data_IF_959600630943
#
_entry.id   IF_959600630943
#
_cell.length_a   1.000
_cell.length_b   1.000
_cell.length_c   1.000
_cell.angle_alpha   90.00
_cell.angle_beta   90.00
_cell.angle_gamma   90.00
#
_symmetry.space_group_name_H-M   'P 1'
#
loop_
_entity.id
_entity.type
_entity.pdbx_description
1 polymer ?
#
# COMPACT_ATOMS: atom_id res chain seq x y z
N UNK A 1 31.22 13.44 32.37
CA UNK A 1 31.00 13.56 32.00
C UNK A 1 29.94 13.15 31.88
N UNK A 2 29.90 13.10 31.26
CA UNK A 2 28.74 12.74 30.84
C UNK A 2 28.18 12.65 29.99
N UNK A 3 27.86 13.13 29.88
CA UNK A 3 26.89 12.85 29.10
C UNK A 3 27.13 13.09 27.75
N UNK A 4 27.32 13.92 27.50
CA UNK A 4 27.48 13.74 26.16
C UNK A 4 27.70 12.74 25.45
N UNK A 5 27.46 11.52 26.41
CA UNK A 5 27.67 10.50 25.63
C UNK A 5 26.10 9.65 25.10
N UNK A 6 25.11 10.75 25.86
CA UNK A 6 23.82 10.66 24.91
C UNK A 6 23.53 10.90 23.44
N UNK A 7 24.47 12.00 23.34
CA UNK A 7 24.36 12.99 21.90
C UNK A 7 24.71 11.82 21.15
N UNK A 8 26.52 10.98 21.67
CA UNK A 8 26.88 10.43 20.61
C UNK A 8 25.90 8.91 20.57
N UNK A 9 25.30 8.67 21.45
CA UNK A 9 24.14 7.69 21.40
C UNK A 9 22.91 7.28 20.54
N UNK A 10 22.89 8.92 20.47
CA UNK A 10 21.60 8.76 19.82
C UNK A 10 21.91 9.03 18.54
N UNK A 11 22.62 8.35 17.92
CA UNK A 11 22.69 8.38 16.21
C UNK A 11 21.52 9.23 15.44
N UNK A 12 21.35 10.30 14.44
CA UNK A 12 20.57 10.71 13.92
C UNK A 12 20.49 10.32 12.68
N UNK A 13 19.14 9.82 12.43
CA UNK A 13 18.64 8.83 11.39
C UNK A 13 19.21 9.63 9.71
N UNK A 14 20.25 9.22 8.79
CA UNK A 14 20.26 10.08 7.74
C UNK A 14 19.48 10.08 6.84
N UNK A 15 19.38 11.08 5.61
CA UNK A 15 18.28 11.26 4.74
C UNK A 15 18.31 9.36 3.59
N UNK A 16 19.12 9.15 3.95
CA UNK A 16 19.33 7.84 3.19
C UNK A 16 18.19 6.93 3.78
N UNK A 17 18.51 6.58 5.18
CA UNK A 17 17.92 5.98 6.34
C UNK A 17 16.66 6.11 6.32
N UNK A 18 16.73 7.52 6.61
CA UNK A 18 14.77 7.98 6.69
C UNK A 18 14.04 7.63 5.17
N UNK A 19 14.77 7.83 4.00
CA UNK A 19 14.05 7.36 3.00
C UNK A 19 13.79 5.87 2.66
N UNK A 20 14.76 4.85 3.39
CA UNK A 20 14.61 3.79 3.21
C UNK A 20 13.15 3.30 4.00
N UNK A 21 13.39 3.95 5.21
CA UNK A 21 12.18 3.51 6.41
C UNK A 21 10.86 3.94 5.81
N UNK A 22 10.40 5.39 5.05
CA UNK A 22 9.77 6.08 5.00
C UNK A 22 9.39 4.72 3.32
N UNK A 23 10.04 4.18 2.56
CA UNK A 23 9.92 3.32 1.54
C UNK A 23 9.07 2.35 2.12
N UNK A 24 10.20 1.50 3.05
CA UNK A 24 9.19 0.28 3.72
C UNK A 24 8.12 0.67 4.10
N UNK A 25 7.32 1.68 4.95
CA UNK A 25 6.16 1.78 5.83
C UNK A 25 5.39 2.50 4.69
N UNK A 26 5.60 2.99 3.23
CA UNK A 26 4.63 3.18 2.10
C UNK A 26 4.24 1.71 1.87
N UNK A 27 5.50 0.79 1.80
CA UNK A 27 5.13 -0.48 0.94
C UNK A 27 4.31 -1.24 1.97
N UNK A 28 4.44 -1.00 3.00
CA UNK A 28 3.81 -1.87 4.36
C UNK A 28 2.22 -1.71 3.91
N UNK A 29 1.96 -0.17 3.71
CA UNK A 29 0.83 0.68 3.31
C UNK A 29 -0.09 -0.22 2.24
N UNK A 30 0.70 -0.09 1.09
CA UNK A 30 0.24 -0.78 -0.17
C UNK A 30 -0.16 -2.17 0.08
N UNK A 31 0.77 -3.10 0.78
CA UNK A 31 0.54 -4.16 0.57
C UNK A 31 -1.08 -4.49 1.44
N UNK A 32 -0.92 -4.18 2.77
CA UNK A 32 -2.07 -3.57 2.98
C UNK A 32 -3.47 -3.26 2.23
N UNK A 33 -3.68 -2.37 1.63
CA UNK A 33 -4.22 -1.86 0.56
C UNK A 33 -4.62 -2.82 -0.65
N UNK A 34 -3.66 -3.46 -0.60
CA UNK A 34 -4.14 -5.18 -1.71
C UNK A 34 -4.82 -6.38 -1.20
N UNK A 35 -4.30 -6.36 0.03
CA UNK A 35 -5.58 -7.54 0.80
C UNK A 35 -6.56 -6.71 1.22
N UNK A 36 -7.21 -5.23 0.99
CA UNK A 36 -8.59 -5.17 1.21
C UNK A 36 -9.13 -4.65 0.12
N UNK A 37 -8.23 -4.80 -1.16
CA UNK A 37 -9.07 -4.47 -2.21
C UNK A 37 -9.59 -5.84 -2.81
N UNK A 38 -8.86 -7.00 -2.15
CA UNK A 38 -8.56 -8.72 -2.48
C UNK A 38 -9.95 -8.53 -1.99
N UNK A 39 -10.38 -8.36 -1.01
CA UNK A 39 -12.10 -8.64 -0.31
C UNK A 39 -13.01 -7.48 -0.42
N UNK A 40 -12.65 -6.70 -0.80
CA UNK A 40 -13.96 -5.74 -1.66
C UNK A 40 -14.45 -6.19 -3.41
N UNK A 41 -13.00 -6.95 -3.85
CA UNK A 41 -13.56 -7.54 -4.86
C UNK A 41 -14.38 -8.21 -5.16
N UNK A 42 -14.30 -9.45 -3.86
CA UNK A 42 -14.81 -10.69 -3.88
C UNK A 42 -16.24 -10.84 -3.93
N UNK A 43 -17.22 -9.89 -3.42
CA UNK A 43 -18.48 -9.60 -3.66
C UNK A 43 -19.26 -8.99 -5.26
N UNK A 44 -18.65 -8.13 -5.76
CA UNK A 44 -19.04 -7.51 -7.23
C UNK A 44 -18.71 -8.87 -7.90
N UNK A 45 -17.77 -8.93 -7.56
CA UNK A 45 -16.96 -10.45 -8.73
C UNK A 45 -17.98 -11.37 -8.86
N UNK A 46 -18.18 -11.70 -7.61
CA UNK A 46 -19.10 -13.20 -7.58
C UNK A 46 -20.35 -12.88 -7.93
N UNK A 47 -20.83 -11.63 -8.01
CA UNK A 47 -22.17 -11.18 -8.73
C UNK A 47 -22.00 -11.43 -9.88
N UNK A 48 -21.72 -10.83 -10.82
CA UNK A 48 -20.74 -10.79 -11.81
C UNK A 48 -20.29 -11.95 -12.55
N UNK A 49 -20.34 -13.24 -11.93
CA UNK A 49 -19.95 -14.38 -12.31
C UNK A 49 -21.24 -15.16 -12.28
N UNK A 50 -21.73 -15.06 -11.17
CA UNK A 50 -23.19 -15.87 -11.22
C UNK A 50 -24.35 -14.65 -12.26
N UNK A 51 -23.99 -13.72 -12.77
CA UNK A 51 -24.87 -13.56 -13.89
C UNK A 51 -26.02 -12.47 -13.02
N UNK A 52 -25.44 -12.06 -11.70
CA UNK A 52 -26.47 -10.53 -11.47
C UNK A 52 -25.86 -9.88 -11.05
N UNK A 53 -24.78 -9.35 -11.66
CA UNK A 53 -23.77 -8.20 -11.36
C UNK A 53 -24.46 -7.04 -11.96
N UNK A 54 -24.45 -5.88 -11.35
CA UNK A 54 -25.18 -4.38 -11.42
C UNK A 54 -24.32 -4.22 -12.52
N UNK A 55 -24.81 -3.23 -12.82
CA UNK A 55 -23.45 -1.81 -13.40
C UNK A 55 -22.66 -1.23 -12.36
N UNK A 56 -23.19 -0.97 -11.45
CA UNK A 56 -22.70 -0.72 -10.04
C UNK A 56 -21.66 -1.53 -9.48
N UNK A 57 -21.49 -3.03 -9.53
CA UNK A 57 -20.85 -3.91 -8.98
C UNK A 57 -19.66 -3.72 -10.54
N UNK A 58 -19.98 -3.62 -11.80
CA UNK A 58 -19.04 -3.31 -12.31
C UNK A 58 -18.26 -2.59 -12.56
N UNK A 59 -18.74 -1.75 -11.89
CA UNK A 59 -18.21 -0.21 -11.19
C UNK A 59 -16.80 -0.01 -10.58
N UNK A 60 -17.56 -0.87 -9.59
CA UNK A 60 -17.00 -1.00 -8.11
C UNK A 60 -15.81 -1.53 -8.83
N UNK A 61 -15.74 -2.69 -9.16
CA UNK A 61 -14.70 -3.51 -9.49
C UNK A 61 -13.91 -2.87 -10.81
N UNK A 62 -14.19 -2.01 -11.53
CA UNK A 62 -13.18 -1.19 -12.19
C UNK A 62 -12.30 -0.30 -11.58
N UNK A 63 -12.93 0.32 -10.75
CA UNK A 63 -12.39 1.13 -9.85
C UNK A 63 -11.34 0.54 -8.65
N UNK A 64 -11.59 -0.49 -8.22
CA UNK A 64 -11.17 -1.16 -7.69
C UNK A 64 -9.59 -1.72 -8.34
N UNK A 65 -9.42 -2.59 -9.79
CA UNK A 65 -8.98 -2.60 -10.31
C UNK A 65 -7.86 -0.89 -10.87
N UNK A 66 -8.59 0.01 -10.90
CA UNK A 66 -7.66 0.87 -11.57
C UNK A 66 -6.65 1.48 -10.07
N UNK A 67 -6.99 1.20 -9.16
CA UNK A 67 -6.56 1.55 -7.86
C UNK A 67 -5.28 0.86 -7.42
N UNK A 68 -5.30 -0.59 -7.60
CA UNK A 68 -4.55 -1.73 -7.82
C UNK A 68 -3.47 -1.80 -8.45
N UNK A 69 -4.11 -1.16 -9.76
CA UNK A 69 -2.84 -0.99 -10.94
C UNK A 69 -2.25 0.14 -11.23
N UNK A 70 -2.16 1.36 -9.83
CA UNK A 70 -1.89 2.76 -9.65
C UNK A 70 -0.97 2.11 -8.71
N UNK A 71 -1.08 1.65 -7.92
CA UNK A 71 -0.20 0.82 -6.54
C UNK A 71 1.02 -0.09 -6.88
N UNK A 72 0.39 -0.45 -8.16
CA UNK A 72 1.32 -1.52 -8.75
C UNK A 72 2.93 -0.70 -9.14
N UNK A 73 2.29 0.38 -9.92
CA UNK A 73 3.17 1.15 -10.37
C UNK A 73 3.82 1.98 -9.21
N UNK A 74 3.34 2.55 -8.86
CA UNK A 74 4.26 3.14 -7.13
C UNK A 74 4.92 2.12 -6.62
N UNK A 75 5.00 1.01 -6.37
CA UNK A 75 5.81 -0.36 -5.80
C UNK A 75 6.95 -0.24 -6.67
N UNK A 76 6.18 -0.50 -7.76
CA UNK A 76 7.49 -0.67 -8.72
C UNK A 76 8.64 0.40 -8.95
N UNK A 77 8.35 1.68 -8.82
CA UNK A 77 8.60 3.01 -8.90
C UNK A 77 9.91 2.73 -7.71
N UNK A 78 9.54 2.05 -6.67
CA UNK A 78 10.18 2.30 -5.80
C UNK A 78 11.31 1.38 -4.83
N UNK A 79 11.25 0.46 -5.90
CA UNK A 79 12.60 -0.84 -6.57
C UNK A 79 13.33 -0.08 -7.23
#
# INVERSE_FOLDING_TARGET
MSQNCNDIIEPRETDEQRAARESRLRAAEISRRFAEIDRERIRPLAAIVAGVGSDEDKSRLKTLEQEASALRVELAEME
#
